data_IF_150851507245
#
_entry.id   IF_150851507245
#
_cell.length_a   1.000
_cell.length_b   1.000
_cell.length_c   1.000
_cell.angle_alpha   90.00
_cell.angle_beta   90.00
_cell.angle_gamma   90.00
#
_symmetry.space_group_name_H-M   'P 1'
#
loop_
_entity.id
_entity.type
_entity.pdbx_description
1 polymer ?
#
# COMPACT_ATOMS: atom_id res chain seq x y z
N UNK A 1 0.82 -0.21 -13.58
CA UNK A 1 -0.21 0.37 -12.28
C UNK A 1 -1.05 -1.00 -12.14
N UNK A 2 -1.39 -1.15 -10.33
CA UNK A 2 -2.26 -2.28 -10.55
C UNK A 2 -3.79 -0.95 -9.55
N UNK A 3 -4.58 -1.48 -10.13
CA UNK A 3 -6.06 -0.68 -9.35
C UNK A 3 -6.43 -1.64 -7.81
N UNK A 4 -5.87 -1.00 -7.19
CA UNK A 4 -5.94 -1.82 -5.71
C UNK A 4 -5.70 -0.85 -4.49
N UNK A 5 -6.82 -0.25 -3.78
CA UNK A 5 -6.78 0.50 -2.55
C UNK A 5 -5.73 -0.01 -1.71
N UNK A 6 -4.67 0.67 -1.19
CA UNK A 6 -3.65 0.46 -0.05
C UNK A 6 -4.19 0.41 0.95
N UNK A 7 -3.63 -0.53 1.91
CA UNK A 7 -4.41 -1.04 3.12
C UNK A 7 -2.95 -1.42 3.71
N UNK A 8 -3.26 -1.08 5.26
CA UNK A 8 -2.03 -1.18 6.25
C UNK A 8 -2.03 -2.70 6.77
N UNK A 9 -0.89 -3.28 6.98
CA UNK A 9 -1.10 -4.22 7.89
C UNK A 9 -1.62 -4.19 9.22
N UNK A 10 -2.78 -4.75 9.69
CA UNK A 10 -3.36 -4.65 11.29
C UNK A 10 -2.61 -5.38 11.95
N UNK A 11 -1.92 -5.09 13.18
CA UNK A 11 -1.84 -5.52 14.41
C UNK A 11 -2.31 -6.76 15.16
N UNK A 12 -1.88 -8.20 14.42
CA UNK A 12 -2.55 -9.53 14.86
C UNK A 12 -2.39 -9.72 16.27
N UNK A 13 -3.49 -10.04 16.93
CA UNK A 13 -3.46 -10.58 18.03
C UNK A 13 -4.42 -11.85 17.98
N UNK A 14 -4.28 -13.06 18.78
CA UNK A 14 -4.98 -14.53 19.02
C UNK A 14 -6.23 -14.09 18.87
N UNK A 15 -7.55 -13.27 19.03
CA UNK A 15 -8.51 -12.89 19.09
C UNK A 15 -8.64 -12.85 17.07
N UNK A 16 -8.13 -12.21 16.94
CA UNK A 16 -7.65 -11.94 15.46
C UNK A 16 -8.06 -13.22 14.17
N UNK A 17 -7.60 -14.46 14.72
CA UNK A 17 -7.70 -15.71 14.24
C UNK A 17 -9.12 -15.82 14.73
N UNK A 18 -10.11 -15.45 15.20
CA UNK A 18 -11.28 -16.24 15.72
C UNK A 18 -12.77 -14.82 15.72
N UNK A 19 -12.33 -13.74 15.83
CA UNK A 19 -13.45 -12.72 15.72
C UNK A 19 -14.01 -11.54 14.63
N UNK A 20 -12.80 -12.00 13.62
CA UNK A 20 -12.70 -11.81 12.41
C UNK A 20 -12.85 -9.97 12.57
N UNK A 21 -11.77 -9.18 13.16
CA UNK A 21 -11.99 -7.56 13.29
C UNK A 21 -12.04 -6.85 11.85
N UNK A 22 -13.23 -5.81 11.20
CA UNK A 22 -13.01 -5.25 10.30
C UNK A 22 -11.83 -4.75 9.36
N UNK A 23 -10.81 -4.11 10.42
CA UNK A 23 -9.63 -4.52 10.42
C UNK A 23 -8.32 -5.68 8.88
N UNK A 24 -8.68 -6.43 9.73
CA UNK A 24 -8.22 -7.75 9.67
C UNK A 24 -8.92 -8.04 8.24
N UNK A 25 -10.14 -8.58 8.31
CA UNK A 25 -11.05 -8.77 6.97
C UNK A 25 -10.36 -7.86 5.69
N UNK A 26 -10.35 -6.57 6.11
CA UNK A 26 -9.63 -5.72 4.79
C UNK A 26 -8.63 -6.33 4.41
N UNK A 27 -7.59 -6.54 5.17
CA UNK A 27 -6.37 -6.41 5.01
C UNK A 27 -6.12 -7.95 4.33
N UNK A 28 -6.69 -8.83 4.50
CA UNK A 28 -7.08 -10.26 3.79
C UNK A 28 -7.57 -10.28 2.11
N UNK A 29 -8.88 -9.43 2.34
CA UNK A 29 -9.56 -9.10 0.90
C UNK A 29 -8.15 -8.31 -0.04
N UNK A 30 -7.36 -7.15 1.19
CA UNK A 30 -6.56 -6.43 -0.11
C UNK A 30 -5.39 -7.60 -0.94
N UNK A 31 -5.22 -8.75 0.56
CA UNK A 31 -3.85 -9.78 0.30
C UNK A 31 -4.30 -10.88 -0.89
N UNK A 32 -5.70 -11.02 -1.09
CA UNK A 32 -6.23 -11.74 -1.95
C UNK A 32 -6.30 -10.89 -3.64
N UNK A 33 -6.46 -9.40 -3.64
CA UNK A 33 -6.28 -8.67 -4.77
C UNK A 33 -4.74 -8.95 -5.21
N UNK A 34 -4.01 -8.57 -4.12
CA UNK A 34 -2.46 -8.24 -4.65
C UNK A 34 -2.23 -10.24 -5.26
N UNK A 35 -2.56 -11.05 -4.71
CA UNK A 35 -2.22 -11.97 -5.78
C UNK A 35 -3.34 -12.67 -6.76
N UNK A 36 -4.28 -12.02 -6.71
CA UNK A 36 -5.38 -11.95 -7.90
C UNK A 36 -4.58 -11.13 -8.99
N UNK A 37 -4.24 -9.95 -8.59
CA UNK A 37 -3.69 -9.10 -10.24
C UNK A 37 -1.98 -9.76 -10.12
N UNK A 38 -1.44 -10.53 -9.35
CA UNK A 38 0.07 -10.83 -9.88
C UNK A 38 0.98 -9.98 -9.57
N UNK A 39 0.87 -9.39 -8.31
CA UNK A 39 1.64 -8.25 -8.28
C UNK A 39 3.17 -8.96 -8.31
N UNK A 40 3.88 -8.02 -8.77
CA UNK A 40 5.65 -8.40 -8.20
C UNK A 40 6.34 -7.39 -7.93
N UNK A 41 7.49 -7.36 -7.14
CA UNK A 41 8.23 -6.69 -6.68
C UNK A 41 9.59 -6.87 -6.35
N UNK A 42 10.47 -5.89 -6.92
CA UNK A 42 11.68 -6.23 -7.31
C UNK A 42 12.64 -6.18 -6.33
N UNK A 43 13.91 -6.36 -6.63
CA UNK A 43 15.07 -6.62 -4.85
C UNK A 43 14.80 -5.16 -4.72
N UNK A 44 14.56 -4.47 -5.70
CA UNK A 44 15.27 -2.51 -5.68
C UNK A 44 13.56 -2.02 -6.11
N UNK A 45 12.97 -1.40 -5.25
CA UNK A 45 11.35 -1.47 -5.45
C UNK A 45 11.11 -0.01 -5.52
N UNK A 46 10.29 1.11 -5.74
CA UNK A 46 9.82 1.58 -5.77
C UNK A 46 8.33 1.59 -5.79
N UNK A 47 7.52 1.86 -4.41
CA UNK A 47 6.13 1.97 -4.46
C UNK A 47 5.41 2.82 -4.00
N UNK A 48 4.70 3.47 -4.74
CA UNK A 48 3.58 4.48 -4.48
C UNK A 48 2.43 4.40 -4.52
N UNK A 49 2.11 4.25 -3.49
CA UNK A 49 0.67 4.22 -2.88
C UNK A 49 0.21 5.09 -3.34
N UNK A 50 -1.60 5.42 -4.06
CA UNK A 50 -2.25 6.30 -3.88
C UNK A 50 -3.56 6.29 -3.41
N UNK A 51 -3.96 6.63 -2.75
CA UNK A 51 -4.54 6.51 -1.36
C UNK A 51 -5.95 7.70 -1.77
N UNK A 52 -6.87 6.93 -1.80
CA UNK A 52 -8.38 7.88 -2.06
C UNK A 52 -8.65 9.02 -1.37
N UNK A 53 -8.94 9.88 -1.55
CA UNK A 53 -9.55 11.13 -0.83
C UNK A 53 -10.52 10.52 0.00
N UNK A 54 -10.97 11.28 0.55
CA UNK A 54 -12.46 10.94 1.93
C UNK A 54 -13.47 11.41 1.14
N UNK A 55 -14.46 10.91 1.02
CA UNK A 55 -15.87 11.50 -0.02
C UNK A 55 -16.21 12.42 0.74
N UNK A 56 -16.17 12.72 1.88
CA UNK A 56 -17.21 14.31 2.46
C UNK A 56 -16.06 15.55 2.11
N UNK A 57 -14.65 15.43 1.61
CA UNK A 57 -14.03 16.58 0.98
C UNK A 57 -14.95 17.10 -0.42
N UNK A 58 -14.58 17.94 -0.47
CA UNK A 58 -15.64 18.98 -1.38
C UNK A 58 -14.36 18.89 -2.76
N UNK A 59 -15.11 19.15 -3.72
CA UNK A 59 -14.41 18.95 -5.25
C UNK A 59 -13.04 19.95 -5.32
N UNK A 60 -13.29 21.20 -4.39
CA UNK A 60 -12.17 22.10 -4.90
C UNK A 60 -11.38 21.57 -3.82
N UNK A 61 -11.26 20.84 -2.65
CA UNK A 61 -10.24 20.61 -2.02
C UNK A 61 -9.73 19.12 -2.45
N UNK A 62 -9.98 18.55 -3.01
CA UNK A 62 -10.31 17.08 -3.59
C UNK A 62 -9.21 17.64 -4.96
N UNK A 63 -9.79 18.63 -5.75
CA UNK A 63 -8.79 18.86 -7.12
C UNK A 63 -7.39 19.66 -6.07
N UNK A 64 -7.19 20.49 -5.24
CA UNK A 64 -6.12 20.72 -4.59
C UNK A 64 -5.16 19.88 -3.80
N UNK A 65 -5.58 18.72 -3.71
CA UNK A 65 -4.73 17.80 -3.10
C UNK A 65 -4.22 16.76 -3.64
N UNK A 66 -5.12 16.50 -5.09
CA UNK A 66 -4.77 15.56 -5.95
C UNK A 66 -3.42 15.35 -6.31
N UNK A 67 -2.53 14.07 -5.97
CA UNK A 67 -1.36 13.69 -6.40
C UNK A 67 -0.34 14.76 -5.56
N UNK A 68 -1.14 15.26 -3.72
CA UNK A 68 -0.14 15.97 -3.57
C UNK A 68 0.36 14.90 -2.13
N UNK A 69 1.52 14.84 -0.91
CA UNK A 69 1.98 13.67 -0.19
C UNK A 69 0.53 13.29 0.46
N UNK A 70 0.73 12.95 0.86
CA UNK A 70 -0.29 11.93 2.23
C UNK A 70 0.58 11.73 3.51
N UNK A 71 0.41 12.61 4.23
CA UNK A 71 1.08 12.94 5.41
C UNK A 71 0.29 12.60 6.58
N UNK A 72 -0.86 12.15 6.95
CA UNK A 72 -2.06 10.86 7.72
C UNK A 72 -1.21 9.73 7.99
N UNK A 73 -1.99 8.98 8.58
CA UNK A 73 -2.20 7.86 8.47
C UNK A 73 -3.01 6.83 7.68
N UNK A 74 -2.87 6.01 7.00
CA UNK A 74 -1.51 4.67 7.35
C UNK A 74 0.12 5.13 7.01
N UNK A 75 0.88 4.82 7.77
CA UNK A 75 2.17 4.96 7.90
C UNK A 75 2.98 3.91 6.64
N UNK A 76 3.70 4.81 5.46
CA UNK A 76 4.58 4.17 4.58
C UNK A 76 4.76 3.16 4.38
N UNK A 77 6.03 2.98 5.63
CA UNK A 77 6.55 1.83 6.11
C UNK A 77 5.53 0.63 5.99
N UNK A 78 4.65 1.02 6.78
CA UNK A 78 3.84 -0.13 6.95
C UNK A 78 2.74 -0.47 6.12
N UNK A 79 2.22 0.29 4.70
CA UNK A 79 1.46 0.07 3.75
C UNK A 79 2.76 -0.95 2.60
N UNK A 80 4.29 -0.37 2.84
CA UNK A 80 4.89 -1.56 2.26
C UNK A 80 5.22 -2.65 3.00
N UNK A 81 4.91 -2.91 3.85
CA UNK A 81 5.29 -4.00 4.80
C UNK A 81 4.40 -4.87 4.35
N UNK A 82 2.87 -4.36 4.14
CA UNK A 82 1.75 -5.05 4.03
C UNK A 82 1.79 -5.60 2.17
N UNK A 83 2.35 -5.09 1.62
CA UNK A 83 2.19 -5.14 0.15
C UNK A 83 2.92 -6.37 -0.20
N UNK A 84 4.28 -6.22 0.92
CA UNK A 84 5.57 -7.14 0.66
C UNK A 84 4.89 -8.67 1.05
N UNK A 85 4.32 -8.11 2.33
CA UNK A 85 4.04 -9.73 3.28
C UNK A 85 2.54 -10.47 1.93
N UNK A 86 1.95 -9.69 1.51
CA UNK A 86 1.03 -9.93 0.44
C UNK A 86 1.71 -10.93 -0.61
N UNK A 87 2.57 -10.57 -1.20
CA UNK A 87 3.70 -11.17 -2.33
C UNK A 87 4.16 -12.29 -2.26
N UNK A 88 4.98 -12.31 -1.26
CA UNK A 88 6.16 -12.69 -0.91
C UNK A 88 5.57 -13.74 0.75
N UNK A 89 6.61 -14.97 0.80
CA UNK A 89 6.07 -15.78 2.02
C UNK A 89 7.35 -15.22 3.04
N UNK A 90 8.37 -14.50 2.14
CA UNK A 90 9.81 -14.23 2.61
C UNK A 90 10.37 -12.83 1.55
N UNK A 91 10.58 -11.84 2.45
CA UNK A 91 10.63 -10.60 1.66
C UNK A 91 12.39 -9.70 1.39
N UNK A 92 13.12 -10.77 2.67
CA UNK A 92 14.00 -10.47 2.95
C UNK A 92 15.64 -10.45 1.51
N UNK A 93 14.49 -10.54 0.40
CA UNK A 93 15.61 -9.75 -0.82
C UNK A 93 15.90 -8.66 -1.50
N UNK A 94 14.67 -8.07 -0.87
CA UNK A 94 14.25 -7.05 -0.69
C UNK A 94 15.14 -5.91 -0.22
N UNK A 95 16.16 -5.32 -0.58
CA UNK A 95 17.44 -4.55 -0.11
C UNK A 95 17.20 -3.20 -0.52
N UNK A 96 16.89 -2.53 -1.14
CA UNK A 96 16.49 -0.96 -1.05
C UNK A 96 15.08 -0.48 -1.51
N UNK A 97 14.57 0.12 -0.80
CA UNK A 97 13.21 -0.10 -0.86
C UNK A 97 12.45 1.72 -0.68
N UNK A 98 12.19 2.01 -1.31
CA UNK A 98 11.75 3.68 -1.34
C UNK A 98 9.98 3.60 -1.42
N UNK A 99 9.30 4.09 -0.65
CA UNK A 99 7.69 4.52 -0.33
C UNK A 99 7.55 5.38 -0.24
N UNK A 100 6.02 5.57 -0.93
CA UNK A 100 6.08 7.10 -1.22
C UNK A 100 4.30 6.91 -1.33
N UNK A 101 3.44 8.05 -0.49
CA UNK A 101 2.14 7.98 -0.56
C UNK A 101 1.67 9.39 -1.05
N UNK A 102 0.64 9.04 -1.65
CA UNK A 102 0.00 10.44 -1.60
C UNK A 102 -1.51 10.69 -2.29
N UNK A 103 -2.31 11.13 -2.34
CA UNK A 103 -3.53 11.54 -1.91
C UNK A 103 -4.35 11.31 -4.18
N UNK A 104 -5.70 10.51 -4.76
CA UNK A 104 -5.40 10.41 -5.40
C UNK A 104 -7.11 10.47 -5.59
N UNK A 105 -8.00 10.08 -7.13
CA UNK A 105 -9.60 10.08 -7.42
C UNK A 105 -9.83 8.09 -6.57
N UNK A 106 -9.05 7.35 -6.87
CA UNK A 106 -9.06 6.09 -6.85
C UNK A 106 -7.83 5.59 -6.15
N UNK A 107 -7.75 4.45 -5.36
CA UNK A 107 -6.89 3.74 -4.91
C UNK A 107 -5.92 3.25 -6.08
N UNK A 108 -4.69 3.00 -5.52
CA UNK A 108 -4.02 2.25 -6.57
C UNK A 108 -2.91 2.06 -6.12
N UNK A 109 -1.44 1.32 -6.35
CA UNK A 109 -0.34 0.94 -6.17
C UNK A 109 0.82 0.78 -7.53
N UNK A 110 1.54 1.46 -7.65
CA UNK A 110 2.37 1.53 -8.43
C UNK A 110 3.72 1.00 -8.57
N UNK A 111 4.25 0.00 -8.95
CA UNK A 111 5.30 -0.57 -8.22
C UNK A 111 6.47 -0.18 -9.76
N UNK A 112 7.83 0.18 -9.23
CA UNK A 112 9.09 0.94 -10.16
C UNK A 112 9.93 -0.37 -9.96
N UNK A 113 11.41 -0.05 -10.31
CA UNK A 113 12.33 -0.60 -10.06
C UNK A 113 13.49 0.44 -9.94
N UNK A 114 14.33 0.72 -8.98
CA UNK A 114 14.97 1.88 -8.70
C UNK A 114 16.41 1.35 -9.35
N UNK A 115 16.77 2.05 -10.21
CA UNK A 115 17.97 2.43 -10.71
C UNK A 115 19.26 3.18 -10.42
N UNK A 116 20.16 2.71 -10.73
CA UNK A 116 21.52 3.78 -10.50
C UNK A 116 22.15 2.73 -9.40
N UNK A 117 23.35 3.49 -8.92
CA UNK A 117 24.46 3.04 -8.34
C UNK A 117 24.56 3.71 -7.33
N UNK A 118 25.20 2.53 -5.85
CA UNK A 118 24.44 3.22 -4.60
C UNK A 118 26.06 3.98 -4.22
N UNK A 119 26.23 5.43 -3.72
CA UNK A 119 27.28 6.36 -3.33
C UNK A 119 27.79 5.98 -2.11
#
# INVERSE_FOLDING_TARGET
>A
MYPIVPCPAPRMTRRDKWAGRPCVQRYFAFRDEIRLHGVTIPDRAWLVFVIPMPKSWSEKRRAEMDGKPHTVRPDADNLAKACGDAVFSEDSHIWDLRATKIWGQSGAIWVGELTGEIE
#
